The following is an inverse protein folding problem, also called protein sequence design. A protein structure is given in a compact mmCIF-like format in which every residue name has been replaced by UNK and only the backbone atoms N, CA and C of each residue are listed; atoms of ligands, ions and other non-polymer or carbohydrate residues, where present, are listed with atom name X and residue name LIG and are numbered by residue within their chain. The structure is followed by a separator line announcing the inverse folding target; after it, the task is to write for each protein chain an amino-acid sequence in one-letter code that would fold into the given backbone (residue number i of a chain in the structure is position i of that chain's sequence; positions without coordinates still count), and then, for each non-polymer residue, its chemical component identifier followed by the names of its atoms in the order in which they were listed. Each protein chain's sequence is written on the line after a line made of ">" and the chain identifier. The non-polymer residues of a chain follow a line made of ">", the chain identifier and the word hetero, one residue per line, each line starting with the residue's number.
data_IF_842543475789
#
_entry.id   IF_842543475789
#
_cell.length_a   1.000
_cell.length_b   1.000
_cell.length_c   1.000
_cell.angle_alpha   90.00
_cell.angle_beta   90.00
_cell.angle_gamma   90.00
#
_symmetry.space_group_name_H-M   'P 1'
#
loop_
_entity.id
_entity.type
_entity.pdbx_description
1 polymer ?
#
# COMPACT_ATOMS: atom_id res chain seq x y z
N UNK A 1 -2.70 0.82 -24.69
CA UNK A 1 -3.40 0.58 -23.62
C UNK A 1 -2.27 -0.29 -22.83
N UNK A 2 -2.77 -0.14 -21.68
CA UNK A 2 -1.83 -0.42 -20.60
C UNK A 2 -2.62 -2.50 -20.86
N UNK A 3 -1.60 -3.11 -20.74
CA UNK A 3 -2.05 -4.64 -20.87
C UNK A 3 -1.89 -4.91 -19.27
N UNK A 4 -2.94 -4.89 -18.66
CA UNK A 4 -2.64 -5.06 -16.82
C UNK A 4 -2.16 -6.78 -17.06
N UNK A 5 -2.00 -6.82 -15.63
CA UNK A 5 -0.91 -7.97 -14.92
C UNK A 5 -2.40 -9.46 -15.38
N UNK A 6 -3.59 -8.88 -15.33
CA UNK A 6 -4.96 -9.99 -15.71
C UNK A 6 -5.45 -10.31 -13.88
N UNK A 7 -4.78 -9.77 -12.80
CA UNK A 7 -4.94 -10.56 -11.63
C UNK A 7 -6.54 -9.37 -10.96
N UNK A 8 -7.40 -10.58 -10.57
CA UNK A 8 -8.69 -9.42 -10.24
C UNK A 8 -8.31 -9.01 -8.57
N UNK A 9 -8.55 -7.44 -8.89
CA UNK A 9 -8.47 -6.83 -7.66
C UNK A 9 -9.46 -7.29 -6.25
N UNK A 10 -8.68 -7.65 -5.44
CA UNK A 10 -9.31 -7.79 -4.53
C UNK A 10 -10.03 -6.79 -3.79
N UNK A 11 -10.70 -6.97 -2.81
CA UNK A 11 -11.64 -6.00 -1.60
C UNK A 11 -11.16 -5.33 -0.47
N UNK A 12 -10.47 -4.45 -0.28
CA UNK A 12 -9.36 -4.33 0.85
C UNK A 12 -10.89 -3.56 1.78
N UNK A 13 -10.71 -4.49 3.23
CA UNK A 13 -11.32 -4.02 4.23
C UNK A 13 -10.50 -3.86 5.36
N UNK A 14 -11.00 -2.84 6.47
CA UNK A 14 -9.82 -2.37 7.71
C UNK A 14 -10.96 -3.06 8.46
N UNK A 15 -9.75 -3.98 9.54
CA UNK A 15 -10.30 -5.14 10.84
C UNK A 15 -9.36 -4.02 11.83
N UNK A 16 -10.15 -3.27 12.39
CA UNK A 16 -9.29 -2.88 13.89
C UNK A 16 -8.12 -2.00 13.42
N UNK A 17 -7.07 -2.40 13.61
CA UNK A 17 -5.47 -1.66 13.05
C UNK A 17 -5.14 -2.24 11.81
N UNK A 18 -5.84 -3.57 11.50
CA UNK A 18 -5.27 -4.15 10.40
C UNK A 18 -5.76 -3.96 8.88
N UNK A 19 -5.09 -4.15 8.23
CA UNK A 19 -5.52 -4.13 6.53
C UNK A 19 -5.98 -5.59 6.20
N UNK A 20 -6.78 -6.17 5.43
CA UNK A 20 -7.19 -6.86 5.07
C UNK A 20 -7.88 -7.40 3.62
N UNK A 21 -7.16 -7.89 2.85
CA UNK A 21 -7.13 -8.23 1.52
C UNK A 21 -8.44 -9.26 1.35
N UNK A 22 -9.36 -9.39 0.74
CA UNK A 22 -10.46 -10.28 0.02
C UNK A 22 -10.50 -10.74 -1.46
N UNK A 23 -10.66 -11.75 -1.80
CA UNK A 23 -10.28 -11.90 -2.80
C UNK A 23 -11.46 -12.30 -3.25
N UNK A 24 -12.52 -11.69 -4.51
CA UNK A 24 -13.85 -12.05 -4.91
C UNK A 24 -13.97 -13.09 -5.79
N UNK A 25 -14.45 -14.39 -5.48
CA UNK A 25 -14.74 -15.63 -6.16
C UNK A 25 -14.09 -16.53 -5.15
N UNK A 26 -13.45 -16.62 -4.09
CA UNK A 26 -13.22 -17.78 -3.66
C UNK A 26 -14.21 -17.57 -1.76
N UNK A 27 -15.21 -19.05 -2.28
CA UNK A 27 -16.49 -18.60 -1.14
C UNK A 27 -15.45 -19.13 0.43
N UNK A 28 -14.34 -20.17 0.35
CA UNK A 28 -13.63 -20.53 1.28
C UNK A 28 -12.59 -19.56 2.19
N UNK A 29 -12.32 -19.24 3.01
CA UNK A 29 -11.63 -18.81 3.84
C UNK A 29 -10.22 -18.26 3.50
N UNK A 30 -9.82 -19.50 2.37
CA UNK A 30 -8.64 -19.19 1.93
C UNK A 30 -8.44 -17.66 0.79
N UNK A 31 -9.58 -17.61 0.92
CA UNK A 31 -9.51 -15.51 -0.19
C UNK A 31 -8.80 -14.39 0.62
N UNK A 32 -8.74 -15.16 1.92
CA UNK A 32 -8.43 -13.61 2.97
C UNK A 32 -7.16 -13.60 3.09
N UNK A 33 -6.37 -12.80 3.14
CA UNK A 33 -5.11 -12.17 2.93
C UNK A 33 -4.87 -10.63 4.01
N UNK A 34 -3.90 -11.16 4.79
CA UNK A 34 -3.56 -9.58 5.79
C UNK A 34 -2.56 -8.82 5.22
N UNK A 35 -2.41 -7.49 4.94
CA UNK A 35 -1.56 -6.96 3.92
C UNK A 35 -0.85 -6.22 5.12
N UNK A 36 0.37 -6.88 5.59
CA UNK A 36 1.38 -6.66 6.37
C UNK A 36 2.22 -5.01 5.80
N UNK A 37 2.41 -4.47 6.63
CA UNK A 37 3.47 -3.38 5.71
C UNK A 37 4.32 -3.19 4.58
N UNK A 38 5.04 -4.30 5.06
CA UNK A 38 6.20 -4.87 3.81
C UNK A 38 5.52 -5.03 2.68
N UNK A 39 4.80 -5.80 2.82
CA UNK A 39 3.86 -5.87 1.40
C UNK A 39 3.40 -4.57 0.47
N UNK A 40 2.90 -4.23 1.44
CA UNK A 40 2.14 -2.75 0.66
C UNK A 40 3.02 -1.59 -0.04
N UNK A 41 4.24 -1.66 1.26
CA UNK A 41 5.39 -1.05 0.92
C UNK A 41 5.84 -1.41 -0.66
N UNK A 42 6.20 -2.30 -0.67
CA UNK A 42 6.40 -3.25 -2.14
C UNK A 42 5.53 -3.04 -3.18
N UNK A 43 4.29 -2.75 -2.76
CA UNK A 43 3.30 -2.74 -3.86
C UNK A 43 3.48 -0.95 -4.54
N UNK A 44 3.44 -0.26 -3.58
CA UNK A 44 3.29 1.37 -3.81
C UNK A 44 4.81 1.86 -4.12
N UNK A 45 6.22 1.33 -4.21
CA UNK A 45 7.06 1.20 -4.74
C UNK A 45 7.65 1.16 -6.32
N UNK A 46 6.55 -0.16 -6.51
CA UNK A 46 6.82 -0.01 -8.13
C UNK A 46 5.30 1.06 -8.63
N UNK A 47 4.91 1.70 -8.35
CA UNK A 47 4.16 2.69 -8.90
C UNK A 47 4.95 3.61 -9.89
N UNK A 48 4.66 3.87 -11.31
CA UNK A 48 5.51 4.77 -11.64
C UNK A 48 5.21 6.40 -11.34
N UNK A 49 6.50 7.00 -11.45
CA UNK A 49 6.41 8.30 -11.35
C UNK A 49 5.16 9.01 -12.30
N UNK A 50 5.07 8.65 -13.14
CA UNK A 50 3.56 9.49 -14.27
C UNK A 50 2.45 9.07 -13.33
N UNK A 51 2.36 7.52 -13.31
CA UNK A 51 0.79 7.23 -12.19
C UNK A 51 1.10 7.67 -10.89
N UNK A 52 1.86 7.96 -10.51
CA UNK A 52 2.23 8.74 -8.81
C UNK A 52 1.41 10.12 -9.23
N UNK A 53 1.88 11.22 -10.43
CA UNK A 53 1.57 12.40 -10.60
C UNK A 53 -0.31 12.35 -10.95
N UNK A 54 -0.51 11.13 -11.54
CA UNK A 54 -1.98 11.01 -12.01
C UNK A 54 -2.62 11.03 -10.74
N UNK A 55 -2.31 10.30 -9.51
CA UNK A 55 -2.95 10.00 -8.33
C UNK A 55 -2.67 11.20 -7.23
N UNK A 56 -1.99 12.00 -7.73
CA UNK A 56 -1.85 13.51 -7.55
C UNK A 56 -0.88 13.68 -6.17
N UNK A 57 0.51 12.95 -6.37
CA UNK A 57 1.04 12.44 -5.23
C UNK A 57 2.33 13.85 -6.58
N UNK A 58 3.45 14.34 -5.49
CA UNK A 58 4.55 14.82 -6.22
C UNK A 58 5.86 14.12 -5.99
N UNK A 59 6.53 13.54 -7.03
CA UNK A 59 7.49 13.03 -6.89
C UNK A 59 8.66 13.17 -6.63
N UNK A 60 8.83 14.34 -5.81
CA UNK A 60 9.75 15.13 -5.14
C UNK A 60 9.95 15.10 -3.82
N UNK A 61 8.28 15.43 -3.14
CA UNK A 61 7.82 15.58 -2.01
C UNK A 61 7.03 14.96 -1.20
N UNK A 62 6.58 13.90 -1.85
CA UNK A 62 5.25 13.25 -1.46
C UNK A 62 4.92 12.06 -2.35
N UNK A 63 6.34 11.08 -2.39
CA UNK A 63 6.00 9.45 -3.19
C UNK A 63 5.23 8.48 -2.51
N UNK A 64 4.33 7.68 -3.05
CA UNK A 64 3.23 7.21 -2.26
C UNK A 64 3.78 5.66 -1.31
N UNK A 65 5.30 5.23 -1.51
CA UNK A 65 5.93 4.62 -0.54
C UNK A 65 6.25 5.24 0.12
N UNK A 66 6.43 6.18 1.26
CA UNK A 66 6.75 7.09 1.90
C UNK A 66 5.38 7.13 3.25
N UNK A 67 4.52 7.12 2.87
CA UNK A 67 3.19 6.46 3.73
C UNK A 67 3.53 5.51 4.59
N UNK A 68 4.41 4.61 4.39
CA UNK A 68 4.64 3.37 5.18
C UNK A 68 5.81 3.92 5.77
N UNK A 69 5.81 3.47 7.52
CA UNK A 69 6.76 4.23 8.00
C UNK A 69 8.18 3.08 8.10
N UNK A 70 9.18 3.40 7.43
CA UNK A 70 10.11 2.42 7.45
C UNK A 70 11.24 2.81 8.94
N UNK A 71 11.52 3.67 8.86
CA UNK A 71 12.90 4.61 9.71
C UNK A 71 11.98 5.23 10.97
N UNK A 72 11.73 5.11 11.82
CA UNK A 72 11.26 6.03 12.36
C UNK A 72 12.13 7.26 13.33
N UNK A 73 12.09 8.43 12.88
CA UNK A 73 13.03 9.34 13.65
C UNK A 73 12.53 9.53 15.14
N UNK A 74 14.12 9.57 15.67
CA UNK A 74 13.95 9.80 17.20
C UNK A 74 14.12 11.20 17.64
N UNK A 75 13.11 11.86 18.23
CA UNK A 75 12.95 13.29 18.64
C UNK A 75 14.47 13.21 19.58
N UNK A 76 14.99 14.87 19.82
CA UNK A 76 16.11 15.49 20.62
C UNK A 76 15.43 15.17 22.08
N UNK A 77 15.70 15.28 23.16
CA UNK A 77 15.96 15.28 24.74
C UNK A 77 14.14 16.50 24.87
N UNK A 78 14.89 18.21 24.06
CA UNK A 78 13.96 19.16 24.06
C UNK A 78 12.59 18.62 23.57
N UNK A 79 12.61 17.76 22.71
CA UNK A 79 11.11 17.40 21.99
C UNK A 79 10.19 16.00 23.14
N UNK A 80 11.24 15.47 23.26
CA UNK A 80 10.59 14.26 24.12
C UNK A 80 9.85 14.58 25.56
#
# INVERSE_FOLDING_TARGET
>A
GFSGCGNKQPVIKKEGMGLVAFMKGEEDSDGKVILNGERVHNILKKISDEDSTYLGFDTKYSKPDWLVITVLLVPPPSVR
#
